data_IF_351449499620
#
_entry.id   IF_351449499620
#
_cell.length_a   1.000
_cell.length_b   1.000
_cell.length_c   1.000
_cell.angle_alpha   90.00
_cell.angle_beta   90.00
_cell.angle_gamma   90.00
#
_symmetry.space_group_name_H-M   'P 1'
#
loop_
_entity.id
_entity.type
_entity.pdbx_description
1 polymer ?
#
# COMPACT_ATOMS: atom_id res chain seq x y z
N UNK A 1 -17.87 33.60 21.88
CA UNK A 1 -17.57 31.96 22.20
C UNK A 1 -18.26 31.56 21.08
N UNK A 2 -17.22 30.79 19.98
CA UNK A 2 -17.71 30.21 18.78
C UNK A 2 -17.36 28.77 18.63
N UNK A 3 -17.25 27.85 20.03
CA UNK A 3 -16.58 26.94 19.58
C UNK A 3 -17.45 25.48 18.86
N UNK A 4 -17.68 25.95 17.62
CA UNK A 4 -18.28 25.08 16.77
C UNK A 4 -17.46 24.40 15.86
N UNK A 5 -17.66 23.12 16.19
CA UNK A 5 -16.89 22.13 15.28
C UNK A 5 -16.23 22.26 13.82
N UNK A 6 -15.45 23.25 13.44
CA UNK A 6 -15.16 23.50 12.20
C UNK A 6 -14.12 22.30 11.85
N UNK A 7 -15.37 21.29 10.67
CA UNK A 7 -14.67 20.44 9.89
C UNK A 7 -13.93 21.11 8.89
N UNK A 8 -12.58 22.08 9.61
CA UNK A 8 -11.64 22.87 8.75
C UNK A 8 -10.91 22.18 7.48
N UNK A 9 -10.91 22.59 6.53
CA UNK A 9 -10.36 22.13 5.42
C UNK A 9 -8.93 21.33 5.55
N UNK A 10 -7.84 21.67 6.44
CA UNK A 10 -7.04 21.14 7.18
C UNK A 10 -7.04 19.33 7.63
N UNK A 11 -8.65 19.12 8.47
CA UNK A 11 -8.83 17.81 8.48
C UNK A 11 -9.68 17.18 7.61
N UNK A 12 -10.28 17.71 6.56
CA UNK A 12 -10.92 16.74 5.13
C UNK A 12 -9.67 16.76 4.70
N UNK A 13 -8.74 17.68 4.26
CA UNK A 13 -7.12 17.10 3.12
C UNK A 13 -6.44 15.35 4.39
N UNK A 14 -6.17 16.04 5.42
CA UNK A 14 -5.65 14.82 6.28
C UNK A 14 -6.12 13.72 6.14
N UNK A 15 -7.78 13.82 6.25
CA UNK A 15 -8.91 12.15 6.10
C UNK A 15 -8.69 12.19 4.94
N UNK A 16 -8.61 12.57 3.71
CA UNK A 16 -8.06 12.03 2.35
C UNK A 16 -7.07 11.63 2.43
N UNK A 17 -5.62 12.24 2.42
CA UNK A 17 -4.35 11.23 2.76
C UNK A 17 -4.32 10.14 3.22
N UNK A 18 -4.96 10.24 4.74
CA UNK A 18 -4.81 8.88 5.14
C UNK A 18 -5.76 8.14 4.93
N UNK A 19 -6.75 8.26 4.19
CA UNK A 19 -7.25 7.47 3.37
C UNK A 19 -6.24 6.58 2.47
N UNK A 20 -6.36 7.71 1.18
CA UNK A 20 -5.23 6.66 0.55
C UNK A 20 -3.98 6.25 0.27
N UNK A 21 -3.53 6.67 2.01
CA UNK A 21 -2.40 6.00 3.05
C UNK A 21 -2.90 4.65 3.13
N UNK A 22 -3.78 4.14 4.02
CA UNK A 22 -4.39 3.24 4.43
C UNK A 22 -4.43 2.34 3.47
N UNK A 23 -4.73 2.97 2.31
CA UNK A 23 -5.26 2.15 1.28
C UNK A 23 -3.62 1.20 0.63
N UNK A 24 -3.36 2.43 0.15
CA UNK A 24 -1.86 2.15 -0.30
C UNK A 24 -1.06 0.83 1.18
N UNK A 25 -0.98 1.20 2.26
CA UNK A 25 -0.36 0.29 3.03
C UNK A 25 -1.02 -1.02 3.28
N UNK A 26 -2.11 -1.66 3.20
CA UNK A 26 -2.77 -2.77 3.05
C UNK A 26 -2.33 -3.43 1.57
N UNK A 27 -2.38 -1.99 0.67
CA UNK A 27 -1.63 -3.28 -0.41
C UNK A 27 -0.51 -3.73 -0.03
N UNK A 28 0.26 -3.00 0.51
CA UNK A 28 2.02 -3.17 0.29
C UNK A 28 2.10 -4.81 1.53
N UNK A 29 1.17 -4.64 2.89
CA UNK A 29 0.97 -5.56 3.81
C UNK A 29 0.75 -7.13 2.44
N UNK A 30 -0.40 -6.83 1.52
CA UNK A 30 -0.86 -8.46 0.65
C UNK A 30 0.04 -8.51 -0.02
N UNK A 31 0.95 -7.59 -0.66
CA UNK A 31 2.20 -7.83 -1.25
C UNK A 31 2.91 -8.78 -0.24
N UNK A 32 3.61 -8.05 0.45
CA UNK A 32 4.43 -8.86 1.70
C UNK A 32 4.22 -10.14 2.03
N UNK A 33 2.70 -10.84 2.29
CA UNK A 33 2.32 -11.71 2.74
C UNK A 33 2.31 -12.32 0.92
N UNK A 34 2.24 -11.97 -0.16
CA UNK A 34 2.00 -13.01 -0.47
C UNK A 34 3.14 -13.34 -1.15
N UNK A 35 4.39 -12.40 -1.26
CA UNK A 35 5.78 -13.18 -1.61
C UNK A 35 5.94 -14.14 -0.60
N UNK A 36 5.61 -13.91 0.89
CA UNK A 36 5.90 -14.98 1.95
C UNK A 36 5.22 -16.47 1.56
N UNK A 37 4.49 -16.21 1.23
CA UNK A 37 3.45 -17.24 0.74
C UNK A 37 4.53 -18.44 -0.56
N UNK A 38 4.49 -17.44 -1.11
CA UNK A 38 5.13 -18.22 -2.85
C UNK A 38 6.71 -18.88 -2.12
N UNK A 39 7.27 -17.91 -1.30
CA UNK A 39 8.51 -18.62 -1.20
C UNK A 39 8.62 -19.53 -0.14
N UNK A 40 7.60 -19.74 0.99
CA UNK A 40 7.45 -21.22 1.59
C UNK A 40 6.99 -22.22 1.06
N UNK A 41 5.95 -22.17 -0.16
CA UNK A 41 5.76 -23.14 -1.03
C UNK A 41 6.67 -23.36 -2.18
N UNK A 42 7.60 -22.68 -2.76
CA UNK A 42 8.68 -22.83 -3.59
C UNK A 42 9.86 -23.35 -2.62
N UNK A 43 9.77 -23.20 -1.73
CA UNK A 43 11.41 -23.80 -0.84
C UNK A 43 10.00 -25.44 -0.03
N UNK A 44 9.03 -25.72 0.07
CA UNK A 44 8.44 -26.85 0.09
C UNK A 44 8.57 -27.95 -1.04
N UNK A 45 8.36 -27.57 -2.19
CA UNK A 45 8.13 -28.15 -3.58
C UNK A 45 9.83 -28.31 -4.05
N UNK A 46 10.55 -27.37 -3.79
CA UNK A 46 11.86 -28.15 -3.78
C UNK A 46 12.87 -28.65 -3.18
N UNK A 47 12.22 -28.63 -1.53
CA UNK A 47 12.87 -29.64 -0.39
C UNK A 47 12.56 -30.72 -0.35
N UNK A 48 10.99 -31.01 -0.50
CA UNK A 48 10.22 -32.17 -0.99
C UNK A 48 10.43 -33.21 -2.21
N UNK A 49 10.46 -32.71 -3.37
CA UNK A 49 10.52 -33.40 -4.57
C UNK A 49 11.90 -33.02 -5.17
N UNK A 50 12.88 -31.72 -5.43
CA UNK A 50 13.97 -31.48 -6.18
C UNK A 50 14.61 -32.52 -5.56
N UNK A 51 14.74 -31.95 -4.18
CA UNK A 51 16.66 -32.73 -3.61
C UNK A 51 15.79 -34.40 -3.28
N UNK A 52 14.41 -34.80 -3.31
CA UNK A 52 14.52 -36.07 -3.28
C UNK A 52 14.31 -36.69 -4.45
N UNK A 53 14.86 -36.33 -5.73
CA UNK A 53 14.99 -36.89 -6.49
C UNK A 53 16.71 -36.90 -6.93
N UNK A 54 17.39 -36.16 -6.27
CA UNK A 54 19.00 -36.12 -5.99
C UNK A 54 19.32 -37.16 -5.38
N UNK A 55 18.48 -37.12 -4.45
CA UNK A 55 18.86 -38.40 -3.25
C UNK A 55 18.78 -39.52 -3.60
N UNK A 56 17.66 -39.89 -4.37
CA UNK A 56 17.23 -41.39 -4.99
C UNK A 56 18.34 -41.43 -6.24
N UNK A 57 18.37 -40.48 -7.00
CA UNK A 57 19.52 -40.94 -7.61
C UNK A 57 20.99 -41.63 -7.19
N UNK A 58 21.35 -40.62 -6.26
CA UNK A 58 22.37 -41.10 -5.72
C UNK A 58 22.49 -42.51 -5.00
N UNK A 59 21.35 -42.63 -4.03
CA UNK A 59 20.80 -44.06 -3.66
C UNK A 59 21.10 -45.08 -4.82
N UNK A 60 20.21 -44.75 -5.79
CA UNK A 60 20.31 -45.58 -7.09
C UNK A 60 21.75 -45.82 -7.77
N UNK A 61 22.29 -45.18 -7.98
CA UNK A 61 23.75 -45.00 -8.48
C UNK A 61 24.73 -45.59 -7.60
N UNK A 62 24.31 -45.37 -6.30
CA UNK A 62 25.52 -46.75 -5.27
C UNK A 62 25.13 -47.90 -5.18
N UNK A 63 23.97 -48.66 -5.45
CA UNK A 63 23.00 -49.61 -5.46
C UNK A 63 23.65 -50.19 -6.93
N UNK A 64 23.56 -49.79 -7.72
CA UNK A 64 23.96 -50.04 -8.99
C UNK A 64 25.72 -49.98 -9.04
N UNK A 65 26.32 -49.52 -8.78
CA UNK A 65 27.75 -49.93 -8.43
C UNK A 65 28.26 -50.60 -7.94
N UNK A 66 27.69 -51.14 -6.55
CA UNK A 66 27.63 -52.13 -5.36
C UNK A 66 27.52 -53.30 -6.36
N UNK A 67 26.29 -53.46 -6.34
CA UNK A 67 25.77 -54.54 -7.49
C UNK A 67 26.91 -55.29 -8.71
N UNK A 68 27.62 -53.78 -9.35
CA UNK A 68 28.30 -54.11 -10.56
C UNK A 68 29.66 -54.61 -9.96
N UNK A 69 30.30 -54.15 -9.04
CA UNK A 69 31.71 -54.40 -7.99
C UNK A 69 31.40 -56.09 -8.02
N UNK A 70 29.91 -56.67 -7.24
CA UNK A 70 29.42 -58.10 -7.00
C UNK A 70 30.06 -58.76 -8.21
N UNK A 71 29.36 -58.38 -9.13
CA UNK A 71 29.50 -59.02 -10.47
C UNK A 71 30.92 -59.10 -11.00
N UNK A 72 31.96 -58.17 -10.64
CA UNK A 72 33.18 -58.38 -11.03
C UNK A 72 34.03 -59.31 -10.32
N UNK A 73 32.96 -59.44 -9.00
CA UNK A 73 33.94 -60.70 -8.11
C UNK A 73 33.16 -61.87 -8.58
N UNK A 74 32.33 -61.97 -9.24
CA UNK A 74 31.75 -63.17 -9.73
C UNK A 74 32.50 -63.96 -10.95
N UNK A 75 32.64 -62.71 -11.97
CA UNK A 75 33.22 -62.65 -13.04
C UNK A 75 35.11 -62.88 -13.62
N UNK A 76 35.44 -62.45 -12.68
CA UNK A 76 37.11 -62.00 -12.75
C UNK A 76 37.83 -63.35 -11.97
N UNK A 77 38.91 -63.98 -12.41
CA UNK A 77 39.80 -64.90 -11.51
C UNK A 77 41.39 -64.30 -11.13
N UNK A 78 41.67 -63.36 -11.53
CA UNK A 78 42.42 -62.60 -10.90
C UNK A 78 42.44 -61.84 -9.39
N UNK A 79 42.74 -62.64 -8.34
CA UNK A 79 42.76 -62.52 -7.03
C UNK A 79 42.90 -60.80 -6.59
N UNK A 80 44.47 -60.26 -7.00
CA UNK A 80 43.91 -58.68 -7.01
C UNK A 80 43.02 -58.11 -7.77
N UNK A 81 42.06 -58.32 -8.79
CA UNK A 81 41.03 -57.47 -9.25
C UNK A 81 39.44 -57.85 -8.23
N UNK A 82 39.89 -59.44 -8.23
CA UNK A 82 38.64 -59.41 -6.97
C UNK A 82 39.06 -58.46 -5.96
N UNK A 83 39.98 -58.73 -4.95
CA UNK A 83 40.27 -58.24 -3.88
C UNK A 83 39.55 -56.24 -3.75
N UNK A 84 40.17 -55.69 -4.83
CA UNK A 84 39.85 -54.57 -4.98
C UNK A 84 38.05 -54.41 -5.45
N UNK A 85 37.50 -55.51 -6.08
CA UNK A 85 35.79 -55.16 -6.68
C UNK A 85 35.48 -55.74 -5.37
N UNK A 86 35.96 -55.98 -4.28
CA UNK A 86 35.38 -56.38 -2.81
C UNK A 86 35.65 -55.22 -2.20
N UNK A 87 36.49 -54.49 -2.57
CA UNK A 87 36.77 -53.50 -1.54
C UNK A 87 36.15 -51.85 -2.16
N UNK A 88 35.49 -51.97 -3.58
CA UNK A 88 34.67 -51.20 -4.13
C UNK A 88 33.37 -51.34 -3.41
N UNK A 89 32.90 -52.71 -3.84
CA UNK A 89 31.51 -53.03 -3.24
C UNK A 89 31.14 -52.57 -1.83
N UNK A 90 31.89 -53.11 -1.24
CA UNK A 90 32.01 -52.71 0.46
C UNK A 90 31.61 -51.09 0.49
N UNK A 91 32.37 -50.14 -0.07
CA UNK A 91 32.26 -49.06 -0.32
C UNK A 91 31.02 -48.11 -0.90
N UNK A 92 30.79 -48.65 -1.90
CA UNK A 92 29.42 -48.16 -2.38
C UNK A 92 28.46 -49.23 -1.71
N UNK A 93 28.57 -49.93 -1.07
CA UNK A 93 27.25 -50.64 0.02
C UNK A 93 27.29 -49.68 1.14
N UNK A 94 28.55 -49.22 1.99
CA UNK A 94 28.50 -47.83 2.28
C UNK A 94 27.82 -46.72 2.16
N UNK A 95 28.11 -46.41 0.93
CA UNK A 95 27.76 -45.01 0.44
C UNK A 95 25.82 -45.36 -0.05
N UNK A 96 25.37 -46.15 -0.37
CA UNK A 96 24.18 -46.61 -0.56
C UNK A 96 23.29 -46.67 1.30
N UNK A 97 23.49 -46.97 1.89
CA UNK A 97 23.17 -47.04 3.08
C UNK A 97 23.12 -45.48 3.52
N UNK A 98 24.35 -44.61 3.43
CA UNK A 98 24.32 -43.04 3.96
C UNK A 98 22.93 -42.37 3.16
N UNK A 99 23.19 -42.79 1.58
CA UNK A 99 22.06 -42.30 0.64
C UNK A 99 20.76 -42.32 1.12
N UNK A 100 20.32 -43.20 1.49
CA UNK A 100 19.12 -44.12 1.94
C UNK A 100 18.82 -43.16 3.27
N UNK A 101 19.47 -43.43 4.25
CA UNK A 101 19.56 -42.20 5.53
C UNK A 101 19.09 -40.83 4.83
N UNK A 102 19.73 -40.17 4.45
CA UNK A 102 19.67 -39.11 3.70
C UNK A 102 18.64 -38.73 3.04
N UNK A 103 17.71 -39.83 2.20
CA UNK A 103 16.48 -40.14 1.31
C UNK A 103 15.49 -40.36 2.54
N UNK A 104 15.65 -40.89 3.65
CA UNK A 104 14.63 -41.27 4.92
C UNK A 104 14.21 -39.61 5.36
N UNK A 105 14.80 -38.71 5.33
CA UNK A 105 15.28 -37.29 6.03
C UNK A 105 14.27 -36.60 4.86
N UNK A 106 15.01 -36.79 3.60
CA UNK A 106 13.85 -35.64 2.41
C UNK A 106 12.59 -36.41 1.91
N UNK A 107 11.95 -37.14 2.10
CA UNK A 107 10.33 -37.57 1.88
C UNK A 107 9.83 -37.46 3.12
N UNK A 108 8.84 -36.38 2.88
CA UNK A 108 8.08 -36.00 3.55
C UNK A 108 6.56 -35.92 3.45
N UNK A 109 6.30 -36.49 2.23
CA UNK A 109 5.01 -36.64 1.96
C UNK A 109 4.72 -38.10 2.05
N UNK A 110 3.35 -38.17 2.26
CA UNK A 110 2.55 -40.10 2.43
C UNK A 110 2.84 -41.37 1.48
N UNK A 111 2.54 -40.75 0.01
CA UNK A 111 2.65 -41.80 -1.06
C UNK A 111 4.52 -41.94 -1.17
N UNK A 112 5.07 -41.44 -1.36
CA UNK A 112 6.84 -41.39 -1.30
C UNK A 112 7.15 -42.12 0.23
N UNK A 113 6.58 -41.71 1.11
CA UNK A 113 7.14 -42.70 2.35
C UNK A 113 6.47 -43.93 2.04
N UNK A 114 5.48 -44.52 1.56
CA UNK A 114 5.24 -45.68 1.64
C UNK A 114 5.70 -46.45 0.76
N UNK A 115 5.98 -45.91 -1.12
CA UNK A 115 7.22 -46.32 -1.99
C UNK A 115 8.33 -46.52 -1.47
N UNK A 116 8.67 -45.74 -0.61
CA UNK A 116 10.12 -45.74 0.30
C UNK A 116 10.22 -46.82 1.22
N UNK A 117 9.18 -47.10 1.95
CA UNK A 117 9.12 -48.35 2.72
C UNK A 117 8.99 -49.84 2.03
N UNK A 118 8.52 -49.87 0.82
CA UNK A 118 8.33 -51.22 -0.37
C UNK A 118 9.84 -51.40 -0.51
N UNK A 119 11.01 -50.49 -0.60
CA UNK A 119 12.21 -50.53 -1.39
C UNK A 119 13.27 -50.82 0.24
N UNK A 120 12.84 -50.45 1.33
CA UNK A 120 13.71 -51.17 2.30
C UNK A 120 12.96 -52.77 2.99
N UNK A 121 11.59 -53.25 2.47
CA UNK A 121 11.50 -54.19 2.94
C UNK A 121 12.01 -54.94 2.31
N UNK A 122 12.34 -55.12 0.92
CA UNK A 122 13.32 -56.15 0.05
C UNK A 122 14.83 -55.76 -0.29
N UNK A 123 15.03 -54.63 0.38
CA UNK A 123 16.78 -54.67 0.73
C UNK A 123 17.02 -55.55 1.45
N UNK A 124 15.90 -56.00 2.63
CA UNK A 124 17.25 -56.75 3.55
C UNK A 124 17.01 -58.32 3.44
N UNK A 125 15.90 -58.47 2.18
CA UNK A 125 16.24 -60.03 1.57
C UNK A 125 17.42 -60.01 0.40
N UNK A 126 17.76 -58.48 -0.32
CA UNK A 126 18.48 -58.67 -1.11
C UNK A 126 20.16 -58.54 -0.62
N UNK A 127 20.39 -58.02 0.52
CA UNK A 127 21.39 -58.00 1.12
C UNK A 127 22.09 -59.11 1.84
N UNK A 128 21.32 -60.27 1.95
CA UNK A 128 21.32 -61.13 2.44
C UNK A 128 22.15 -62.25 1.42
N UNK A 129 20.83 -61.77 0.43
CA UNK A 129 21.25 -62.46 -0.67
C UNK A 129 22.66 -62.42 -1.33
N UNK A 130 23.00 -60.98 -1.74
CA UNK A 130 24.69 -60.17 -1.57
C UNK A 130 25.60 -60.94 -0.93
N UNK A 131 25.42 -60.78 0.15
CA UNK A 131 26.33 -61.51 1.51
C UNK A 131 26.64 -62.85 1.34
N UNK A 132 25.64 -63.67 0.60
CA UNK A 132 25.84 -65.13 0.35
C UNK A 132 26.45 -65.40 -1.41
N UNK A 133 26.18 -64.28 -2.15
CA UNK A 133 26.95 -64.61 -3.50
C UNK A 133 28.22 -64.33 -3.25
N UNK A 134 28.85 -63.03 -2.34
CA UNK A 134 30.19 -62.95 -1.88
C UNK A 134 31.04 -64.08 -1.67
N UNK A 135 30.45 -64.22 -0.33
CA UNK A 135 31.37 -65.80 0.16
C UNK A 135 30.97 -66.62 -0.39
N UNK A 136 29.88 -67.16 -1.37
CA UNK A 136 30.54 -68.48 -2.41
C UNK A 136 31.37 -68.14 -3.34
N UNK A 137 31.33 -66.63 -4.19
CA UNK A 137 32.19 -66.68 -5.22
C UNK A 137 34.16 -66.11 -4.73
N UNK A 138 34.14 -65.86 -3.37
CA UNK A 138 35.34 -65.79 -2.76
C UNK A 138 35.82 -67.32 -2.05
N UNK A 139 35.18 -68.45 -1.95
CA UNK A 139 35.28 -69.85 -1.65
C UNK A 139 36.43 -70.82 -2.92
N UNK A 140 37.77 -70.86 -2.20
CA UNK A 140 38.29 -72.12 -2.53
C UNK A 140 37.76 -72.98 -3.58
N UNK A 141 36.42 -73.48 -3.60
CA UNK A 141 35.38 -74.84 -4.00
C UNK A 141 35.16 -74.38 -5.06
N UNK A 142 34.99 -74.76 -5.90
CA UNK A 142 34.60 -74.59 -7.85
C UNK A 142 33.31 -74.73 -7.62
N UNK A 143 32.45 -75.70 -7.06
CA UNK A 143 30.97 -75.86 -6.49
C UNK A 143 30.30 -74.51 -6.32
N UNK A 144 31.30 -73.72 -5.26
CA UNK A 144 30.80 -72.39 -4.33
C UNK A 144 30.84 -71.66 -5.74
N UNK A 145 31.77 -71.31 -6.39
CA UNK A 145 31.77 -70.34 -7.44
C UNK A 145 30.49 -70.76 -8.68
N UNK A 146 30.51 -71.80 -9.06
CA UNK A 146 29.35 -71.84 -9.74
C UNK A 146 27.76 -71.65 -8.90
N UNK A 147 27.47 -71.89 -7.67
CA UNK A 147 26.31 -71.49 -7.56
C UNK A 147 26.74 -70.33 -7.15
N UNK A 148 27.79 -69.34 -6.67
CA UNK A 148 27.84 -67.56 -6.72
C UNK A 148 27.35 -67.51 -8.25
N UNK A 149 27.13 -67.78 -8.88
CA UNK A 149 27.49 -67.76 -10.94
C UNK A 149 25.72 -67.31 -10.81
N UNK A 150 25.09 -68.89 -10.59
CA UNK A 150 23.90 -69.05 -10.48
C UNK A 150 22.62 -68.16 -9.81
N UNK A 151 23.54 -67.65 -8.52
CA UNK A 151 22.71 -66.57 -7.68
C UNK A 151 22.65 -65.27 -8.32
N UNK A 152 23.79 -65.44 -8.91
CA UNK A 152 23.93 -63.62 -9.00
C UNK A 152 23.12 -63.48 -10.31
N UNK A 153 23.00 -64.73 -11.50
CA UNK A 153 22.15 -64.28 -12.67
C UNK A 153 20.85 -64.58 -12.26
N UNK A 154 20.75 -65.37 -11.44
CA UNK A 154 18.81 -65.97 -10.87
C UNK A 154 18.78 -64.62 -9.98
N UNK A 155 18.12 -65.39 -8.79
CA UNK A 155 17.40 -65.08 -7.74
C UNK A 155 18.17 -63.80 -7.44
N UNK A 156 19.31 -62.86 -7.27
CA UNK A 156 19.49 -61.96 -6.61
C UNK A 156 19.64 -61.14 -7.95
N UNK A 157 19.59 -61.01 -9.44
CA UNK A 157 19.63 -60.10 -10.50
C UNK A 157 17.86 -59.73 -10.33
N UNK A 158 16.96 -60.76 -10.47
CA UNK A 158 15.53 -60.70 -9.91
C UNK A 158 15.11 -59.78 -8.60
N UNK A 159 15.84 -59.68 -7.61
CA UNK A 159 15.25 -58.82 -6.35
C UNK A 159 16.33 -57.48 -6.78
N UNK A 160 17.26 -57.49 -7.41
CA UNK A 160 17.75 -56.15 -7.80
C UNK A 160 17.28 -55.50 -8.69
N UNK A 161 16.46 -55.74 -10.14
CA UNK A 161 15.60 -55.35 -10.75
C UNK A 161 14.12 -55.19 -10.53
N UNK A 162 13.66 -55.90 -9.24
CA UNK A 162 12.75 -55.16 -8.01
C UNK A 162 13.20 -54.09 -7.74
N UNK A 163 13.96 -54.13 -6.71
CA UNK A 163 14.36 -52.98 -6.10
C UNK A 163 14.76 -51.83 -7.00
N UNK A 164 15.15 -52.00 -8.24
CA UNK A 164 15.66 -50.77 -9.13
C UNK A 164 14.31 -50.27 -9.61
N UNK A 165 13.24 -50.76 -9.75
CA UNK A 165 11.85 -51.04 -10.40
C UNK A 165 11.24 -50.03 -9.31
N UNK A 166 10.99 -49.90 -8.29
CA UNK A 166 10.73 -49.40 -6.86
C UNK A 166 10.94 -48.12 -7.15
N UNK A 167 12.72 -48.24 -6.98
CA UNK A 167 13.00 -46.63 -7.23
C UNK A 167 12.81 -45.80 -8.12
N UNK A 168 12.35 -46.63 -9.68
CA UNK A 168 12.13 -45.93 -10.38
C UNK A 168 10.97 -45.20 -10.30
N UNK A 169 10.14 -46.00 -9.51
CA UNK A 169 8.05 -45.45 -9.44
C UNK A 169 8.45 -44.54 -8.50
N UNK A 170 9.26 -44.74 -7.15
CA UNK A 170 9.49 -43.70 -6.20
C UNK A 170 9.88 -41.95 -6.47
N UNK A 171 10.85 -42.37 -8.13
CA UNK A 171 11.73 -41.47 -8.79
C UNK A 171 9.85 -40.13 -9.43
N UNK A 172 9.37 -41.32 -10.32
CA UNK A 172 8.55 -40.70 -11.04
C UNK A 172 7.46 -40.30 -9.95
N UNK A 173 7.23 -40.79 -9.08
CA UNK A 173 6.13 -39.81 -8.18
C UNK A 173 6.13 -39.07 -7.85
N UNK A 174 7.92 -38.88 -7.20
CA UNK A 174 8.43 -37.16 -6.98
C UNK A 174 8.44 -36.27 -7.98
N UNK A 175 8.84 -36.96 -9.21
CA UNK A 175 8.19 -35.73 -10.46
C UNK A 175 7.02 -35.43 -10.58
N UNK A 176 5.96 -36.42 -11.08
CA UNK A 176 4.73 -35.97 -10.99
C UNK A 176 4.53 -34.90 -9.79
N UNK A 177 4.90 -35.31 -8.26
CA UNK A 177 4.57 -34.34 -7.29
C UNK A 177 4.76 -33.07 -7.52
N UNK A 178 6.22 -33.08 -8.22
CA UNK A 178 7.01 -31.49 -8.50
C UNK A 178 6.04 -31.09 -9.71
N UNK A 179 5.51 -31.77 -10.34
CA UNK A 179 5.20 -30.84 -11.57
C UNK A 179 3.69 -30.61 -11.50
N UNK A 180 3.11 -31.60 -10.51
CA UNK A 180 1.66 -30.65 -10.02
C UNK A 180 2.02 -29.85 -9.02
N UNK A 181 2.88 -29.56 -8.33
CA UNK A 181 3.28 -28.19 -7.73
C UNK A 181 3.92 -27.33 -8.05
N UNK A 182 4.58 -27.40 -9.75
CA UNK A 182 4.28 -26.11 -10.25
C UNK A 182 3.51 -25.70 -10.91
N UNK A 183 2.49 -26.63 -11.28
CA UNK A 183 1.36 -26.22 -12.19
C UNK A 183 0.52 -24.92 -10.59
N UNK A 184 0.41 -25.62 -9.40
CA UNK A 184 -0.38 -24.98 -8.64
C UNK A 184 0.42 -23.43 -8.25
N UNK A 185 1.71 -23.66 -7.98
CA UNK A 185 2.60 -22.48 -7.64
C UNK A 185 2.44 -21.47 -9.16
N UNK A 186 2.07 -22.13 -10.40
CA UNK A 186 2.05 -20.28 -11.29
C UNK A 186 0.70 -19.77 -11.34
N UNK A 187 -0.65 -21.05 -10.81
CA UNK A 187 -2.05 -20.69 -10.43
C UNK A 187 -2.21 -19.60 -9.25
N UNK A 188 -1.33 -20.09 -8.43
CA UNK A 188 -1.10 -19.05 -7.00
C UNK A 188 -0.75 -17.67 -7.70
N UNK A 189 0.50 -17.85 -8.04
CA UNK A 189 1.48 -16.51 -8.65
C UNK A 189 0.75 -16.11 -9.97
N UNK A 190 -0.28 -16.33 -10.78
CA UNK A 190 -1.17 -15.26 -11.45
C UNK A 190 -2.36 -14.75 -10.90
N UNK A 191 -3.16 -15.51 -9.58
CA UNK A 191 -4.24 -15.00 -8.78
C UNK A 191 -3.65 -13.92 -7.90
N UNK A 192 -2.03 -14.13 -7.48
CA UNK A 192 -1.59 -12.70 -6.88
C UNK A 192 -1.11 -11.69 -7.55
N UNK A 193 -0.98 -12.04 -8.91
CA UNK A 193 -0.60 -10.54 -9.78
C UNK A 193 -1.54 -10.24 -10.13
N UNK A 194 -2.76 -10.30 -10.78
CA UNK A 194 -4.25 -9.85 -10.50
C UNK A 194 -4.71 -9.56 -9.73
N UNK A 195 -4.48 -9.80 -8.33
CA UNK A 195 -4.66 -9.28 -6.92
C UNK A 195 -4.06 -8.03 -6.80
N UNK A 196 -2.91 -7.83 -7.21
CA UNK A 196 -1.94 -6.90 -6.85
C UNK A 196 -2.28 -5.36 -7.69
N UNK A 197 -2.24 -5.99 -8.89
CA UNK A 197 -3.12 -4.97 -10.38
C UNK A 197 -4.36 -4.51 -9.94
N UNK A 198 -5.38 -5.21 -9.22
CA UNK A 198 -6.35 -4.69 -9.12
C UNK A 198 -6.70 -3.57 -8.27
N UNK A 199 -5.50 -4.19 -6.84
CA UNK A 199 -5.44 -3.20 -5.70
C UNK A 199 -4.88 -1.81 -6.14
N UNK A 200 -3.63 -1.79 -7.02
CA UNK A 200 -3.49 -1.02 -7.76
C UNK A 200 -3.98 0.01 -8.30
N UNK A 201 -4.68 -0.65 -9.30
CA UNK A 201 -5.84 0.57 -9.98
C UNK A 201 -6.94 0.82 -9.32
N UNK A 202 -7.48 0.65 -8.23
CA UNK A 202 -8.58 0.77 -7.51
C UNK A 202 -8.10 1.62 -6.64
N UNK A 203 -6.49 1.87 -5.64
CA UNK A 203 -5.88 3.01 -5.33
C UNK A 203 -6.09 4.32 -6.19
N UNK A 204 -5.62 4.01 -7.36
CA UNK A 204 -5.21 4.88 -8.28
C UNK A 204 -6.69 5.94 -8.28
N UNK A 205 -7.38 5.21 -9.51
CA UNK A 205 -8.53 5.84 -9.13
C UNK A 205 -9.37 6.48 -8.07
N UNK A 206 -9.39 5.98 -7.18
CA UNK A 206 -10.00 6.45 -5.68
C UNK A 206 -9.01 7.72 -5.10
N UNK A 207 -7.94 7.89 -5.64
CA UNK A 207 -7.02 9.11 -5.42
C UNK A 207 -6.98 9.81 -6.71
N UNK A 208 -7.48 9.70 -7.50
CA UNK A 208 -7.60 10.92 -8.50
C UNK A 208 -9.14 11.34 -8.26
N UNK A 209 -10.23 10.27 -8.03
CA UNK A 209 -11.49 10.93 -7.89
C UNK A 209 -12.04 11.77 -6.38
N UNK A 210 -10.14 11.31 -5.33
CA UNK A 210 -10.70 11.97 -4.20
C UNK A 210 -9.78 13.54 -4.30
N UNK A 211 -9.08 13.40 -5.27
CA UNK A 211 -8.02 14.65 -5.44
C UNK A 211 -9.11 15.56 -6.32
N UNK A 212 -10.03 15.07 -7.38
CA UNK A 212 -10.48 16.35 -8.03
C UNK A 212 -12.13 16.62 -6.68
N UNK A 213 -12.62 15.98 -6.24
CA UNK A 213 -13.43 16.16 -5.11
C UNK A 213 -12.70 17.01 -4.16
N UNK A 214 -11.95 17.29 -3.95
CA UNK A 214 -11.18 17.95 -2.80
C UNK A 214 -10.81 19.68 -2.96
N UNK A 215 -10.19 19.00 -4.90
CA UNK A 215 -9.98 20.63 -5.53
C UNK A 215 -11.03 21.15 -5.92
N UNK A 216 -12.49 21.09 -6.35
CA UNK A 216 -13.48 21.56 -6.43
C UNK A 216 -14.20 22.00 -5.40
N UNK A 217 -14.02 21.38 -3.96
CA UNK A 217 -14.51 22.28 -2.61
C UNK A 217 -13.29 23.00 -2.30
N UNK A 218 -12.70 23.23 -2.29
CA UNK A 218 -11.80 24.52 -2.04
C UNK A 218 -11.41 25.29 -3.25
N UNK A 219 -11.19 25.13 -4.59
CA UNK A 219 -10.85 25.54 -5.68
C UNK A 219 -11.70 26.71 -6.00
N UNK A 220 -12.83 26.00 -6.33
CA UNK A 220 -14.34 26.92 -6.85
C UNK A 220 -14.70 28.07 -6.10
N UNK A 221 -15.02 27.42 -4.58
CA UNK A 221 -15.37 29.41 -3.58
C UNK A 221 -14.43 29.71 -3.76
N UNK A 222 -13.23 29.69 -3.24
CA UNK A 222 -12.32 30.43 -3.53
C UNK A 222 -12.30 31.34 -4.30
N UNK A 223 -11.98 30.96 -5.49
CA UNK A 223 -11.79 31.97 -6.74
C UNK A 223 -13.28 32.72 -6.91
N UNK A 224 -14.66 32.07 -6.63
CA UNK A 224 -15.99 32.66 -6.64
C UNK A 224 -15.43 33.97 -5.24
N UNK A 225 -14.45 33.81 -4.04
CA UNK A 225 -14.68 34.66 -2.85
C UNK A 225 -13.73 36.22 -3.24
N UNK A 226 -12.42 35.01 -4.35
CA UNK A 226 -11.67 36.28 -4.82
C UNK A 226 -12.52 37.12 -5.62
N UNK A 227 -13.21 37.32 -7.09
CA UNK A 227 -14.01 37.75 -7.76
C UNK A 227 -14.75 38.73 -7.13
N UNK A 228 -15.27 38.27 -6.13
CA UNK A 228 -16.29 38.98 -5.68
C UNK A 228 -16.00 40.00 -4.87
N UNK A 229 -14.64 39.80 -3.97
CA UNK A 229 -13.76 40.87 -3.49
C UNK A 229 -13.08 41.82 -4.56
N UNK A 230 -12.83 41.13 -5.78
CA UNK A 230 -12.71 42.14 -6.63
C UNK A 230 -13.11 43.54 -7.06
N UNK A 231 -15.14 42.90 -7.16
CA UNK A 231 -16.10 44.00 -7.40
C UNK A 231 -16.34 44.85 -6.42
N UNK A 232 -16.09 43.88 -5.10
CA UNK A 232 -15.97 44.87 -3.73
C UNK A 232 -14.97 45.79 -3.87
N UNK A 233 -13.81 45.80 -4.17
CA UNK A 233 -12.52 46.70 -4.14
C UNK A 233 -13.01 48.05 -5.38
N UNK A 234 -13.51 47.47 -6.61
CA UNK A 234 -14.41 48.64 -7.27
C UNK A 234 -15.31 49.32 -7.18
N UNK A 235 -15.19 49.11 -5.87
CA UNK A 235 -16.86 50.00 -5.06
C UNK A 235 -18.14 49.28 -5.24
N UNK A 236 -18.91 48.53 -5.60
CA UNK A 236 -19.62 47.46 -5.44
C UNK A 236 -20.15 46.41 -4.07
N UNK A 237 -20.56 47.61 -3.02
CA UNK A 237 -21.05 46.96 -1.63
C UNK A 237 -22.17 46.52 -1.70
N UNK A 238 -22.37 46.06 -2.58
CA UNK A 238 -24.33 45.48 -2.75
C UNK A 238 -24.23 44.86 -3.41
N UNK A 239 -23.43 43.76 -4.28
CA UNK A 239 -23.61 42.58 -4.53
C UNK A 239 -23.24 41.30 -3.80
N UNK A 240 -24.33 40.49 -3.66
CA UNK A 240 -24.28 38.80 -3.04
C UNK A 240 -22.75 38.28 -2.70
N UNK A 241 -22.71 38.53 -1.57
CA UNK A 241 -21.31 37.32 -1.41
C UNK A 241 -21.82 35.86 -1.68
N UNK A 242 -20.98 34.70 -2.56
CA UNK A 242 -21.15 33.78 -2.38
C UNK A 242 -21.82 32.90 -1.24
N UNK A 243 -22.47 31.99 -1.89
CA UNK A 243 -23.31 31.17 -0.10
C UNK A 243 -22.76 29.79 -0.54
N UNK A 244 -22.31 29.53 1.05
CA UNK A 244 -22.09 28.00 1.34
C UNK A 244 -22.31 27.29 2.45
N UNK A 245 -23.03 25.94 2.08
CA UNK A 245 -23.07 25.28 3.29
C UNK A 245 -22.77 24.55 4.17
N UNK A 246 -21.12 24.68 3.74
CA UNK A 246 -20.10 24.29 4.62
C UNK A 246 -19.75 25.03 6.08
N UNK A 247 -19.31 24.65 6.66
CA UNK A 247 -18.74 25.23 8.17
C UNK A 247 -17.66 24.65 8.02
N UNK A 248 -16.77 25.39 7.18
CA UNK A 248 -15.17 25.63 7.13
C UNK A 248 -14.58 27.03 7.37
N UNK A 249 -13.17 26.81 6.80
CA UNK A 249 -12.20 28.24 6.81
C UNK A 249 -12.86 29.14 5.74
N UNK A 250 -13.21 28.35 4.60
CA UNK A 250 -13.87 29.53 3.48
C UNK A 250 -15.20 29.93 3.45
N UNK A 251 -15.99 29.42 4.28
CA UNK A 251 -17.43 29.71 4.96
C UNK A 251 -17.04 31.06 6.21
N UNK A 252 -15.75 31.15 6.92
CA UNK A 252 -15.44 31.86 7.66
C UNK A 252 -15.03 33.22 7.37
N UNK A 253 -14.75 32.97 6.05
CA UNK A 253 -13.77 34.15 5.59
C UNK A 253 -14.77 34.86 4.68
N UNK A 254 -15.60 34.13 4.17
CA UNK A 254 -16.59 34.42 3.56
C UNK A 254 -18.01 35.45 3.98
N UNK A 255 -18.27 34.85 5.55
CA UNK A 255 -18.79 35.97 6.32
C UNK A 255 -18.29 36.91 6.81
N UNK A 256 -16.92 37.07 7.42
CA UNK A 256 -16.54 37.73 7.05
C UNK A 256 -16.32 38.90 6.43
N UNK A 257 -16.07 38.65 5.17
CA UNK A 257 -15.84 39.64 3.95
C UNK A 257 -17.64 40.22 4.18
N UNK A 258 -18.37 39.19 3.88
CA UNK A 258 -20.05 40.35 3.93
C UNK A 258 -20.25 40.40 4.83
N UNK A 259 -19.53 40.78 6.14
CA UNK A 259 -19.72 41.57 7.29
C UNK A 259 -19.12 43.05 6.76
N UNK A 260 -17.52 42.69 6.86
CA UNK A 260 -17.06 43.93 6.19
C UNK A 260 -17.87 44.62 5.52
N UNK A 261 -18.29 44.23 4.28
CA UNK A 261 -18.83 45.11 3.04
C UNK A 261 -20.60 45.35 3.72
N UNK A 262 -20.88 45.01 4.40
CA UNK A 262 -22.74 45.36 5.07
C UNK A 262 -22.09 46.56 5.79
N UNK A 263 -21.00 46.45 6.72
CA UNK A 263 -20.85 47.63 7.45
C UNK A 263 -19.83 48.55 6.78
N UNK A 264 -19.14 48.60 5.60
CA UNK A 264 -18.82 50.03 5.04
C UNK A 264 -19.80 50.47 4.05
N UNK A 265 -20.61 49.61 3.58
CA UNK A 265 -22.25 50.11 2.66
C UNK A 265 -23.29 50.97 3.99
N UNK A 266 -23.11 51.03 4.96
CA UNK A 266 -23.60 51.27 6.06
C UNK A 266 -22.94 53.08 6.01
N UNK A 267 -21.73 52.50 6.70
CA UNK A 267 -21.24 54.06 6.70
C UNK A 267 -21.11 54.81 5.48
N UNK A 268 -20.98 54.58 4.38
CA UNK A 268 -20.97 55.25 3.31
C UNK A 268 -22.35 56.01 2.85
N UNK A 269 -23.26 55.34 3.20
CA UNK A 269 -24.76 55.34 2.87
C UNK A 269 -24.72 56.79 4.03
N UNK A 270 -24.62 56.55 5.08
CA UNK A 270 -24.89 57.42 6.45
C UNK A 270 -24.19 58.90 6.04
N UNK A 271 -22.73 58.49 5.88
CA UNK A 271 -21.68 59.92 5.30
C UNK A 271 -22.29 60.65 4.64
N UNK A 272 -23.19 60.07 3.23
CA UNK A 272 -23.73 59.95 1.61
C UNK A 272 -24.89 61.05 1.92
N UNK A 273 -25.84 60.30 2.96
CA UNK A 273 -27.25 61.19 3.25
C UNK A 273 -26.65 62.26 4.26
N UNK A 274 -25.58 62.47 5.25
CA UNK A 274 -25.28 63.42 5.85
C UNK A 274 -24.92 64.71 5.31
N UNK A 275 -23.99 64.50 4.37
CA UNK A 275 -23.37 65.38 2.94
C UNK A 275 -24.19 65.90 2.11
N UNK A 276 -25.05 65.21 1.81
CA UNK A 276 -26.70 65.35 0.93
C UNK A 276 -27.12 66.41 1.70
N UNK A 277 -27.80 66.35 2.95
CA UNK A 277 -28.21 67.02 3.79
C UNK A 277 -28.12 68.84 4.24
N UNK A 278 -26.64 68.72 4.08
CA UNK A 278 -25.73 69.67 4.55
C UNK A 278 -25.51 70.53 3.19
N UNK A 279 -25.59 69.61 2.04
CA UNK A 279 -26.03 70.50 0.82
C UNK A 279 -26.95 71.54 0.80
N UNK A 280 -28.12 70.67 1.29
CA UNK A 280 -29.24 71.36 1.45
C UNK A 280 -29.76 72.23 2.17
N UNK A 281 -28.64 72.86 3.08
CA UNK A 281 -28.81 73.42 4.37
C UNK A 281 -29.31 73.08 5.34
N UNK A 282 -29.23 72.01 5.49
CA UNK A 282 -29.51 71.36 6.82
C UNK A 282 -28.26 70.37 7.48
N UNK A 283 -28.29 71.45 8.84
CA UNK A 283 -26.65 71.61 9.61
C UNK A 283 -27.40 70.60 10.73
N UNK A 284 -28.96 70.71 11.32
CA UNK A 284 -29.49 70.12 12.69
C UNK A 284 -29.59 68.37 12.39
N UNK A 285 -28.13 67.88 11.74
CA UNK A 285 -28.60 66.65 11.76
C UNK A 285 -27.28 65.74 12.12
N UNK A 286 -26.93 64.36 12.49
CA UNK A 286 -25.93 63.97 12.94
C UNK A 286 -26.31 62.46 12.67
N UNK A 287 -25.27 61.37 12.78
CA UNK A 287 -25.43 60.26 12.49
C UNK A 287 -26.09 59.26 12.91
N UNK A 288 -26.82 58.57 12.86
CA UNK A 288 -27.64 57.53 13.00
C UNK A 288 -26.91 56.41 13.46
N UNK A 289 -25.96 55.72 13.60
CA UNK A 289 -25.28 54.77 13.08
C UNK A 289 -24.00 54.74 13.76
N UNK A 290 -23.70 56.08 15.14
CA UNK A 290 -22.65 56.15 15.47
C UNK A 290 -21.42 54.81 15.97
N UNK A 291 -22.12 53.54 16.31
CA UNK A 291 -21.39 52.38 16.97
C UNK A 291 -21.24 51.86 15.77
N UNK A 292 -20.95 52.08 14.55
CA UNK A 292 -20.61 51.84 13.29
C UNK A 292 -19.21 52.17 12.69
N UNK A 293 -18.91 53.21 12.98
CA UNK A 293 -18.38 54.37 13.23
C UNK A 293 -16.71 54.32 14.03
N UNK A 294 -16.05 52.72 14.04
CA UNK A 294 -15.24 52.44 14.57
C UNK A 294 -13.37 52.47 13.92
N UNK A 295 -12.50 52.22 14.72
CA UNK A 295 -11.19 52.54 14.21
C UNK A 295 -11.05 53.77 13.63
N UNK A 296 -10.65 53.98 12.35
CA UNK A 296 -10.27 54.89 11.45
C UNK A 296 -11.51 55.71 10.71
N UNK A 297 -12.72 55.32 10.70
CA UNK A 297 -13.83 55.63 10.69
C UNK A 297 -14.39 57.09 11.59
N UNK A 298 -13.91 56.60 12.84
CA UNK A 298 -13.93 57.41 13.79
C UNK A 298 -14.02 59.02 13.22
N UNK A 299 -12.53 58.93 12.61
CA UNK A 299 -12.05 60.22 11.93
C UNK A 299 -13.21 61.01 11.23
N UNK A 300 -13.58 59.53 10.41
CA UNK A 300 -14.15 60.80 9.14
C UNK A 300 -15.61 61.00 10.01
N UNK A 301 -16.13 60.58 11.02
CA UNK A 301 -17.29 60.71 11.52
C UNK A 301 -17.26 62.44 11.97
N UNK A 302 -16.06 62.14 13.02
CA UNK A 302 -15.76 63.78 13.73
C UNK A 302 -15.28 64.71 12.74
N UNK A 303 -14.36 64.62 11.48
CA UNK A 303 -14.34 65.41 10.04
C UNK A 303 -15.99 66.26 10.00
N UNK A 304 -16.72 65.08 10.03
CA UNK A 304 -18.38 65.46 9.34
C UNK A 304 -18.53 66.41 10.10
N UNK A 305 -18.82 66.15 11.79
CA UNK A 305 -19.37 66.58 12.74
C UNK A 305 -18.58 68.22 12.64
N UNK A 306 -17.02 68.08 12.29
CA UNK A 306 -16.95 69.24 12.89
C UNK A 306 -16.90 70.33 11.89
N UNK A 307 -17.11 69.62 10.66
CA UNK A 307 -17.60 70.76 9.35
C UNK A 307 -18.88 70.97 9.42
N UNK A 308 -20.07 70.40 10.17
CA UNK A 308 -21.24 70.30 10.48
C UNK A 308 -21.60 71.67 11.34
N UNK A 309 -20.90 71.20 12.34
CA UNK A 309 -20.74 72.56 14.16
C UNK A 309 -20.46 74.01 12.97
N UNK A 310 -19.56 73.90 12.37
CA UNK A 310 -18.62 74.73 11.76
C UNK A 310 -19.71 75.73 10.83
N UNK A 311 -20.10 75.00 9.67
CA UNK A 311 -21.22 75.83 9.50
C UNK A 311 -22.27 76.15 9.59
N UNK A 312 -23.12 75.83 10.71
CA UNK A 312 -23.83 75.86 11.67
C UNK A 312 -23.53 77.02 12.12
N UNK A 313 -22.71 77.46 12.58
CA UNK A 313 -21.84 78.55 13.39
C UNK A 313 -21.88 79.42 12.64
N UNK A 314 -21.53 79.42 11.65
CA UNK A 314 -20.98 80.69 10.64
C UNK A 314 -22.39 81.08 10.25
N UNK A 315 -23.25 80.21 9.70
CA UNK A 315 -25.15 80.77 9.11
C UNK A 315 -25.71 81.35 10.83
N UNK A 316 -25.84 81.23 11.63
CA UNK A 316 -26.00 81.75 13.16
C UNK A 316 -25.33 83.39 13.36
N UNK A 317 -24.33 83.35 12.71
CA UNK A 317 -23.51 84.41 12.66
C UNK A 317 -23.52 85.70 11.87
N UNK A 318 -24.26 85.15 10.42
CA UNK A 318 -24.61 85.58 9.25
C UNK A 318 -26.07 85.86 9.28
N UNK A 319 -27.19 85.16 10.17
CA UNK A 319 -28.30 85.50 10.25
C UNK A 319 -28.45 86.64 11.47
N UNK A 320 -27.67 86.63 12.04
CA UNK A 320 -27.36 87.65 13.31
C UNK A 320 -26.70 88.64 12.35
N UNK A 321 -25.51 89.09 11.95
CA UNK A 321 -24.89 90.14 10.96
C UNK A 321 -26.57 90.34 10.48
N UNK A 322 -26.98 89.42 9.20
CA UNK A 322 -28.29 90.51 8.28
C UNK A 322 -29.24 91.15 9.58
N UNK A 323 -29.78 90.35 10.80
CA UNK A 323 -30.70 91.13 11.80
C UNK A 323 -30.11 92.41 12.40
N UNK A 324 -28.73 92.70 12.53
CA UNK A 324 -28.44 93.62 13.00
C UNK A 324 -28.49 94.53 11.72
N UNK A 325 -27.71 94.50 10.05
CA UNK A 325 -28.21 95.15 9.46
C UNK A 325 -29.37 95.59 9.28
N UNK A 326 -30.40 94.92 8.84
CA UNK A 326 -31.75 95.13 9.00
C UNK A 326 -32.34 95.91 10.14
N UNK A 327 -32.08 95.78 11.42
CA UNK A 327 -32.31 96.77 12.35
C UNK A 327 -31.71 98.16 12.36
N UNK A 328 -30.30 98.05 11.54
CA UNK A 328 -29.86 99.61 11.85
C UNK A 328 -30.25 100.32 10.11
N UNK A 329 -30.82 99.52 9.13
CA UNK A 329 -31.21 99.93 8.37
C UNK A 329 -32.44 100.40 8.40
N UNK A 330 -33.52 100.07 9.42
CA UNK A 330 -34.66 100.21 9.95
C UNK A 330 -33.98 101.69 10.82
N UNK A 331 -33.65 101.59 11.93
CA UNK A 331 -33.16 102.53 12.45
C UNK A 331 -32.81 103.96 11.26
N UNK A 332 -32.12 103.63 10.57
CA UNK A 332 -31.72 105.02 9.25
C UNK A 332 -33.19 105.09 8.59
N UNK A 333 -33.88 104.57 8.29
CA UNK A 333 -35.01 105.14 7.65
C UNK A 333 -36.09 105.40 9.20
N UNK A 334 -36.10 105.57 10.02
CA UNK A 334 -36.96 106.23 10.48
C UNK A 334 -36.22 107.73 11.44
N UNK A 335 -35.09 107.85 10.62
CA UNK A 335 -33.92 108.85 11.35
C UNK A 335 -33.99 109.99 10.25
N UNK A 336 -34.44 109.68 9.04
CA UNK A 336 -34.47 110.51 7.94
C UNK A 336 -36.19 111.07 7.61
#
# INVERSE_FOLDING_TARGET
MVTQKQQGIKKQLTKGFVKVAIIGAIAAVIGIVALLIAAIQYEKALSQYGFTQGDIGKSVAAFSESRSALRAVVGYDDEAVIDKQIELHDQKKAAFESYMDELNHSIKFTEGRDAYNKVLQELDGYWELDAQVLKLATSDDEDGYLKAQDLDIGDLTAQYEQIYAEFVDLMNLCVEKGDQAEVNLGHMERIMLIAILVIVMTSFWSSVVLGKKMAGNIEKPMIALADRLQTFAQGDLNSAFPDRDTEDEISYMIQVAKGMAADLNLIITDAGELLGQMAEGNYAIGTKIEEKYVGQFVTLKDAMRKMNRQMNSTLQQVEEAAKQVSAGSENLAQSA
#
